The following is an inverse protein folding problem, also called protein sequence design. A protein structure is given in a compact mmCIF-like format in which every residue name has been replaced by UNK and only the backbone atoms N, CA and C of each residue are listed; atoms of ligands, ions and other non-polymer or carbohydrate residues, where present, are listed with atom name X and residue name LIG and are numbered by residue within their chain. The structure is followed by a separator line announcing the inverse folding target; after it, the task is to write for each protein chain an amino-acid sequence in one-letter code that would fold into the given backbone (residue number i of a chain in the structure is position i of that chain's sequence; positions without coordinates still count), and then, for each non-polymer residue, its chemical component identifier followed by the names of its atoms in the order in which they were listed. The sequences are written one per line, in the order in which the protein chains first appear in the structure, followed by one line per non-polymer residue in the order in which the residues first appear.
data_IF_914253375361
#
_entry.id   IF_914253375361
#
_cell.length_a   1.000
_cell.length_b   1.000
_cell.length_c   1.000
_cell.angle_alpha   90.00
_cell.angle_beta   90.00
_cell.angle_gamma   90.00
#
_symmetry.space_group_name_H-M   'P 1'
#
loop_
_entity.id
_entity.type
_entity.pdbx_description
1 polymer ?
#
# COMPACT_ATOMS: atom_id res chain seq x y z
N UNK A 1 0.15 18.91 3.05
CA UNK A 1 1.01 18.88 1.63
C UNK A 1 2.41 18.24 2.03
N UNK A 2 1.92 17.03 1.35
CA UNK A 2 3.45 15.86 1.61
C UNK A 2 4.16 15.81 0.20
N UNK A 3 4.93 16.79 -0.06
CA UNK A 3 6.31 16.68 -1.06
C UNK A 3 7.04 15.46 -0.89
N UNK A 4 6.83 14.43 -1.94
CA UNK A 4 7.19 13.68 -2.53
C UNK A 4 7.62 13.25 -3.94
N UNK A 5 8.84 13.39 -4.34
CA UNK A 5 9.34 13.17 -5.72
C UNK A 5 8.80 11.74 -6.21
N UNK A 6 7.95 10.77 -5.85
CA UNK A 6 7.95 9.61 -6.28
C UNK A 6 6.39 9.58 -6.23
N UNK A 7 5.19 9.95 -5.40
CA UNK A 7 4.42 9.92 -5.10
C UNK A 7 3.68 11.35 -5.75
N UNK A 8 2.67 11.03 -6.63
CA UNK A 8 0.98 11.96 -6.83
C UNK A 8 0.34 11.46 -5.51
N UNK A 9 -0.12 12.73 -5.06
CA UNK A 9 -1.71 12.62 -4.37
C UNK A 9 -2.83 13.08 -4.61
N UNK A 10 -3.49 11.85 -5.30
CA UNK A 10 -5.04 11.93 -6.03
C UNK A 10 -5.92 11.95 -5.48
N UNK A 11 -6.26 12.12 -3.54
CA UNK A 11 -6.98 12.20 -3.21
C UNK A 11 -6.59 12.03 -1.43
N UNK A 12 -7.41 13.15 -0.92
CA UNK A 12 -7.06 12.67 0.65
C UNK A 12 -8.66 13.02 1.19
N UNK A 13 -8.61 11.96 2.50
CA UNK A 13 -10.22 11.85 2.68
C UNK A 13 -10.26 11.01 4.18
N UNK A 14 -11.16 10.60 4.82
CA UNK A 14 -11.49 9.99 6.12
C UNK A 14 -13.07 9.22 5.74
N UNK A 15 -12.76 8.08 6.13
CA UNK A 15 -13.96 7.46 6.30
C UNK A 15 -14.53 6.95 7.94
N UNK A 16 -15.16 6.61 8.55
CA UNK A 16 -15.98 5.92 9.46
C UNK A 16 -15.93 4.36 9.17
N UNK A 17 -14.87 3.80 10.30
CA UNK A 17 -14.85 2.01 10.43
C UNK A 17 -15.25 2.28 11.82
N UNK A 18 -15.58 1.27 12.12
CA UNK A 18 -16.27 0.59 13.94
C UNK A 18 -16.00 1.94 14.80
N UNK A 19 -17.45 3.01 14.65
CA UNK A 19 -17.22 4.14 15.02
C UNK A 19 -15.94 5.06 15.40
N UNK A 20 -14.82 4.79 14.74
CA UNK A 20 -13.55 5.60 14.27
C UNK A 20 -13.28 6.05 13.35
N UNK A 21 -13.27 7.66 13.00
CA UNK A 21 -13.05 8.47 11.70
C UNK A 21 -11.58 7.68 11.75
N UNK A 22 -11.44 7.10 10.56
CA UNK A 22 -9.94 6.99 9.71
C UNK A 22 -9.59 8.17 8.69
N UNK A 23 -8.43 8.73 8.76
CA UNK A 23 -8.25 9.44 7.83
C UNK A 23 -7.30 8.30 6.67
N UNK A 24 -7.48 9.06 5.33
CA UNK A 24 -6.98 7.53 4.51
C UNK A 24 -5.97 9.35 3.08
N UNK A 25 -4.90 8.73 2.45
CA UNK A 25 -4.49 9.29 1.06
C UNK A 25 -4.20 8.28 0.25
N UNK A 26 -5.06 8.51 -1.16
CA UNK A 26 -4.18 8.01 -2.31
C UNK A 26 -3.09 8.20 -3.06
N UNK A 27 -2.72 7.45 -3.16
CA UNK A 27 -1.42 8.16 -4.05
C UNK A 27 -1.49 7.16 -4.91
N UNK A 28 -0.56 7.39 -6.24
CA UNK A 28 -0.38 7.01 -7.30
C UNK A 28 1.51 7.64 -7.90
N UNK A 29 1.87 5.95 -8.71
CA UNK A 29 3.31 6.19 -8.83
C UNK A 29 3.49 5.41 -9.92
N UNK A 30 4.26 5.49 -10.67
CA UNK A 30 5.17 4.61 -11.83
C UNK A 30 5.57 3.52 -10.93
N UNK A 31 4.95 2.25 -12.00
CA UNK A 31 4.61 0.70 -11.67
C UNK A 31 5.52 0.23 -12.90
N UNK A 32 6.82 -0.46 -12.59
CA UNK A 32 7.52 -1.25 -13.72
C UNK A 32 7.07 -2.36 -13.73
N UNK A 33 6.72 -3.08 -12.52
CA UNK A 33 6.28 -4.64 -11.93
C UNK A 33 4.93 -5.07 -12.09
N UNK A 34 4.80 -6.49 -12.82
CA UNK A 34 3.30 -6.40 -12.58
C UNK A 34 2.77 -6.88 -10.96
N UNK A 35 1.53 -7.46 -10.63
CA UNK A 35 1.12 -7.82 -9.67
C UNK A 35 1.75 -9.19 -9.25
N UNK A 36 2.44 -9.79 -9.74
CA UNK A 36 3.22 -10.87 -9.79
C UNK A 36 4.60 -11.25 -9.66
N UNK A 37 4.87 -9.75 -9.66
CA UNK A 37 6.51 -9.21 -9.02
C UNK A 37 7.39 -9.39 -10.16
N UNK A 38 6.61 -9.20 -11.33
CA UNK A 38 7.15 -9.76 -12.92
C UNK A 38 7.96 -8.22 -13.30
N UNK A 39 8.59 -8.07 -14.64
CA UNK A 39 9.04 -7.06 -15.22
C UNK A 39 7.43 -6.67 -16.31
N UNK A 40 7.21 -5.42 -16.29
CA UNK A 40 5.95 -4.94 -17.30
C UNK A 40 6.72 -4.89 -18.41
N UNK A 41 5.83 -4.63 -20.05
CA UNK A 41 6.88 -4.26 -21.06
C UNK A 41 6.38 -2.95 -21.44
N UNK A 42 5.36 -2.30 -20.48
CA UNK A 42 5.39 -0.97 -20.31
C UNK A 42 5.41 -0.37 -19.40
N UNK A 43 5.88 1.02 -18.65
CA UNK A 43 5.84 1.63 -17.19
C UNK A 43 4.15 1.38 -16.86
N UNK A 44 2.86 1.15 -15.93
CA UNK A 44 2.03 1.54 -15.65
C UNK A 44 2.01 2.38 -14.47
N UNK A 45 0.73 2.39 -13.95
CA UNK A 45 0.25 2.99 -13.17
C UNK A 45 -0.12 2.86 -11.82
N UNK A 46 0.51 2.19 -10.54
CA UNK A 46 0.25 1.83 -9.25
C UNK A 46 -0.77 2.89 -8.34
N UNK A 47 -1.78 2.60 -8.33
CA UNK A 47 -2.63 3.99 -7.42
C UNK A 47 -2.98 2.61 -6.04
N UNK A 48 -2.42 3.38 -4.84
CA UNK A 48 -2.23 2.98 -3.29
C UNK A 48 -2.91 3.87 -2.41
N UNK A 49 -3.63 2.80 -1.17
CA UNK A 49 -3.97 3.71 -0.13
C UNK A 49 -2.92 3.71 0.61
N UNK A 50 -3.19 5.21 1.65
CA UNK A 50 -2.01 5.00 2.84
C UNK A 50 -3.08 5.31 4.03
N UNK A 51 -3.09 4.33 4.78
CA UNK A 51 -4.35 4.67 6.03
C UNK A 51 -3.55 5.24 7.28
N UNK A 52 -3.98 6.53 7.49
CA UNK A 52 -3.23 7.58 8.76
C UNK A 52 -3.48 7.07 10.09
N UNK A 53 -3.35 6.44 11.05
CA UNK A 53 -3.79 6.88 12.78
C UNK A 53 -4.04 8.66 12.70
N UNK A 54 -4.33 8.67 14.00
CA UNK A 54 -4.16 10.31 14.56
C UNK A 54 -3.27 11.08 14.19
N UNK A 55 -1.94 11.00 14.04
CA UNK A 55 -0.92 11.12 12.97
C UNK A 55 -0.13 10.84 12.35
N UNK A 56 0.14 11.69 11.41
CA UNK A 56 0.53 11.45 10.20
C UNK A 56 1.75 10.92 10.44
N UNK A 57 2.30 9.73 10.65
CA UNK A 57 3.51 9.16 10.61
C UNK A 57 4.39 9.38 9.52
N UNK A 58 5.15 10.19 9.34
CA UNK A 58 6.03 10.21 7.91
C UNK A 58 6.58 8.88 7.32
N UNK A 59 6.99 8.49 8.26
CA UNK A 59 8.12 7.06 8.57
C UNK A 59 7.56 6.42 7.24
N UNK A 60 6.19 6.21 7.44
CA UNK A 60 5.78 5.60 6.08
C UNK A 60 5.77 6.08 4.73
N UNK A 61 5.81 7.17 4.61
CA UNK A 61 6.01 7.56 3.17
C UNK A 61 7.85 7.70 2.90
N UNK A 62 8.77 7.64 4.01
CA UNK A 62 9.92 7.34 3.34
C UNK A 62 10.16 5.45 3.33
N UNK A 63 9.32 4.76 3.94
CA UNK A 63 9.61 3.24 3.50
C UNK A 63 8.79 3.25 2.00
N UNK A 64 7.67 3.88 1.69
CA UNK A 64 7.06 4.12 0.04
C UNK A 64 7.97 4.28 -0.74
N UNK A 65 9.05 5.50 -0.34
CA UNK A 65 9.95 6.17 -1.63
C UNK A 65 11.19 5.30 -1.28
N UNK A 66 11.44 4.84 -0.72
CA UNK A 66 12.58 3.58 -0.27
C UNK A 66 11.85 2.21 -1.71
N UNK A 67 11.47 1.75 -1.24
CA UNK A 67 10.87 0.52 -1.32
C UNK A 67 10.37 0.43 -3.16
N UNK A 68 9.97 2.20 -3.69
CA UNK A 68 10.05 2.42 -5.18
C UNK A 68 11.20 2.41 -5.91
N UNK A 69 12.27 3.24 -5.11
CA UNK A 69 13.85 3.67 -5.33
C UNK A 69 14.36 2.87 -5.59
N UNK A 70 14.22 1.51 -4.49
CA UNK A 70 15.03 0.14 -5.04
C UNK A 70 14.07 -1.15 -5.97
N UNK A 71 12.72 -0.69 -6.44
CA UNK A 71 12.09 -1.29 -7.29
C UNK A 71 11.32 -2.85 -6.81
N UNK A 72 10.72 -2.62 -5.58
CA UNK A 72 9.91 -3.69 -4.83
C UNK A 72 8.91 -3.48 -4.67
N UNK A 73 8.57 -2.19 -4.66
CA UNK A 73 7.08 -1.82 -3.94
C UNK A 73 5.72 -2.51 -4.17
N UNK A 74 5.87 -3.21 -5.82
CA UNK A 74 4.63 -3.42 -6.23
C UNK A 74 4.38 -5.17 -5.51
N UNK A 75 3.19 -5.77 -4.58
CA UNK A 75 1.92 -4.99 -5.57
C UNK A 75 0.86 -4.56 -4.53
N UNK A 76 1.02 -3.50 -3.48
CA UNK A 76 0.76 -3.64 -2.70
C UNK A 76 -0.96 -2.06 -2.95
N UNK A 77 -1.88 -3.03 -2.57
CA UNK A 77 -3.10 -1.77 -2.44
C UNK A 77 -3.35 -0.80 -1.10
N UNK A 78 -2.73 -1.41 -0.09
CA UNK A 78 -3.12 -0.32 1.32
C UNK A 78 -2.27 -0.86 1.96
N UNK A 79 -1.49 0.16 2.59
CA UNK A 79 -0.38 0.48 3.66
C UNK A 79 -1.01 1.25 5.29
N UNK A 80 -0.87 0.95 6.03
CA UNK A 80 -1.14 1.59 7.22
C UNK A 80 -0.30 1.04 8.10
N UNK A 81 0.76 2.63 8.81
CA UNK A 81 1.39 2.38 9.97
C UNK A 81 0.53 2.80 10.80
N UNK A 82 0.93 1.76 11.83
CA UNK A 82 0.56 2.13 13.61
C UNK A 82 1.67 1.90 14.53
N UNK A 83 2.28 2.75 15.12
CA UNK A 83 3.36 2.51 15.99
C UNK A 83 4.81 1.80 15.74
N UNK A 84 4.43 0.63 16.19
CA UNK A 84 5.59 -0.14 15.39
C UNK A 84 5.28 -1.47 14.69
N UNK A 85 4.05 -0.98 14.02
CA UNK A 85 2.82 -2.17 12.99
C UNK A 85 3.05 -1.74 12.01
N UNK A 86 3.53 -2.23 10.82
CA UNK A 86 2.96 -1.87 9.33
C UNK A 86 2.30 -2.79 9.21
N UNK A 87 0.94 -2.87 8.40
CA UNK A 87 0.07 -3.50 7.85
C UNK A 87 -0.08 -3.25 6.69
N UNK A 88 0.04 -4.13 5.39
CA UNK A 88 0.07 -4.30 3.75
C UNK A 88 -1.15 -5.12 3.53
N UNK A 89 -2.07 -4.89 3.00
CA UNK A 89 -2.86 -5.55 1.47
C UNK A 89 -2.29 -5.26 0.67
N UNK A 90 -1.91 -6.63 -0.36
CA UNK A 90 -1.09 -6.93 -1.23
C UNK A 90 -2.59 -7.33 -2.61
N UNK A 91 -1.96 -7.43 -3.90
CA UNK A 91 -2.86 -8.00 -4.80
C UNK A 91 -2.50 -9.36 -4.67
N UNK A 92 -3.86 -9.90 -4.71
CA UNK A 92 -4.07 -11.47 -4.79
C UNK A 92 -2.99 -12.38 -5.63
N UNK A 93 -2.54 -12.04 -6.31
CA UNK A 93 -1.61 -12.64 -7.49
C UNK A 93 -0.79 -13.26 -7.33
N UNK A 94 -0.17 -12.71 -5.82
CA UNK A 94 1.55 -13.32 -5.31
C UNK A 94 1.30 -14.95 -4.83
N UNK A 95 1.86 -16.01 -5.05
CA UNK A 95 2.24 -17.13 -5.00
C UNK A 95 2.81 -16.82 -3.51
N UNK A 96 2.73 -18.48 -2.77
CA UNK A 96 3.55 -18.74 -1.63
C UNK A 96 4.82 -17.97 -1.07
N UNK A 97 5.48 -18.22 -2.76
CA UNK A 97 6.90 -17.98 -2.76
C UNK A 97 7.54 -16.66 -2.40
N UNK A 98 6.58 -16.18 -3.60
CA UNK A 98 6.47 -14.13 -4.13
C UNK A 98 6.00 -13.61 -2.56
N UNK A 99 5.34 -14.19 -1.94
CA UNK A 99 5.15 -13.54 -0.92
C UNK A 99 6.01 -13.79 0.23
N UNK A 100 6.66 -14.81 0.36
CA UNK A 100 7.60 -14.88 1.92
C UNK A 100 8.91 -13.95 0.94
N UNK A 101 9.36 -14.04 -0.48
CA UNK A 101 10.43 -13.46 -0.72
C UNK A 101 9.86 -11.66 -0.46
N UNK A 102 8.52 -10.83 -0.81
CA UNK A 102 8.21 -9.64 -0.74
C UNK A 102 8.30 -9.44 0.63
N UNK A 103 7.45 -10.29 1.60
CA UNK A 103 7.59 -10.17 3.44
C UNK A 103 8.93 -9.74 3.89
N UNK A 104 9.91 -10.48 2.97
CA UNK A 104 11.55 -10.45 3.65
C UNK A 104 11.82 -9.44 3.55
N UNK A 105 11.20 -8.85 1.88
CA UNK A 105 12.20 -7.77 1.51
C UNK A 105 11.38 -6.37 2.27
N UNK A 106 10.44 -6.41 2.86
CA UNK A 106 9.81 -4.93 3.63
C UNK A 106 10.37 -5.13 4.80
N UNK A 107 10.50 -6.63 5.82
CA UNK A 107 11.45 -6.75 7.22
C UNK A 107 12.41 -6.29 7.25
N UNK A 108 13.25 -5.84 5.86
CA UNK A 108 14.97 -5.50 5.76
C UNK A 108 14.49 -4.10 5.82
N UNK A 109 13.54 -3.40 4.86
CA UNK A 109 13.90 -2.33 4.47
C UNK A 109 13.21 -1.41 5.98
N UNK A 110 12.08 -2.56 6.77
CA UNK A 110 11.53 -1.63 7.80
C UNK A 110 12.82 -1.40 8.64
N UNK A 111 13.55 -2.38 9.06
CA UNK A 111 14.45 -2.46 10.17
C UNK A 111 15.24 -1.15 9.56
N UNK A 112 16.05 -1.23 8.05
CA UNK A 112 16.71 0.29 8.32
C UNK A 112 16.28 1.36 8.27
N UNK A 113 14.85 1.41 7.77
CA UNK A 113 14.41 2.93 8.18
C UNK A 113 13.97 3.47 9.45
N UNK A 114 13.29 2.26 10.09
CA UNK A 114 12.49 2.21 11.44
C UNK A 114 12.86 1.39 12.73
N UNK A 115 13.92 0.71 12.88
CA UNK A 115 14.51 0.05 13.89
C UNK A 115 14.35 -1.41 13.80
N UNK A 116 15.00 -2.12 15.10
CA UNK A 116 14.92 -3.50 15.66
C UNK A 116 13.29 -3.64 16.02
N UNK A 117 12.49 -2.98 16.47
CA UNK A 117 11.14 -3.17 17.26
C UNK A 117 9.98 -3.22 16.21
N UNK A 118 9.90 -3.70 15.29
CA UNK A 118 8.71 -3.57 14.48
C UNK A 118 8.08 -5.02 14.16
N UNK A 119 6.66 -4.88 13.92
CA UNK A 119 6.35 -6.19 13.44
C UNK A 119 5.40 -6.01 11.83
N UNK A 120 5.52 -6.73 11.29
CA UNK A 120 4.88 -6.47 9.60
C UNK A 120 3.89 -7.53 9.66
N UNK A 121 2.47 -7.34 8.94
CA UNK A 121 1.68 -8.07 8.74
C UNK A 121 0.95 -8.11 7.36
N UNK A 122 1.07 -9.12 6.66
CA UNK A 122 0.52 -8.53 5.12
C UNK A 122 -0.83 -9.65 4.97
N UNK A 123 -1.81 -9.06 4.49
CA UNK A 123 -3.24 -9.55 4.54
C UNK A 123 -3.41 -9.50 2.58
N UNK A 124 -4.03 -10.73 2.38
CA UNK A 124 -4.06 -10.92 0.38
C UNK A 124 -5.46 -10.27 0.61
N UNK A 125 -5.60 -9.14 -0.55
CA UNK A 125 -7.19 -9.32 -0.85
C UNK A 125 -8.54 -10.07 -0.62
N UNK A 126 -8.39 -11.66 -0.86
CA UNK A 126 -9.13 -12.54 -0.99
C UNK A 126 -9.07 -13.07 0.63
N UNK A 127 -8.52 -12.79 1.67
CA UNK A 127 -8.91 -12.88 3.02
C UNK A 127 -9.70 -11.67 3.68
N UNK A 128 -11.28 -12.39 3.86
CA UNK A 128 -12.11 -11.76 4.46
C UNK A 128 -12.17 -11.59 5.79
N UNK A 129 -11.15 -12.62 6.85
CA UNK A 129 -11.38 -12.32 8.29
C UNK A 129 -9.65 -12.77 8.99
N UNK A 130 -9.27 -11.84 9.64
CA UNK A 130 -7.91 -12.16 10.20
C UNK A 130 -8.24 -11.65 11.73
N UNK A 131 -7.77 -12.63 13.08
CA UNK A 131 -7.67 -12.18 13.84
C UNK A 131 -6.31 -11.14 13.71
N UNK A 132 -5.72 -11.01 13.14
CA UNK A 132 -4.86 -10.13 13.10
C UNK A 132 -5.26 -8.78 12.69
N UNK A 133 -5.98 -8.66 11.96
CA UNK A 133 -6.87 -7.58 11.18
C UNK A 133 -7.59 -6.08 12.67
N UNK A 134 -6.71 -5.36 13.13
CA UNK A 134 -7.21 -4.76 14.64
C UNK A 134 -7.95 -3.79 14.78
N UNK A 135 -8.28 -3.59 13.29
CA UNK A 135 -8.86 -2.32 13.14
C UNK A 135 -9.83 -2.37 12.01
N UNK A 136 -10.35 -3.72 11.55
CA UNK A 136 -10.96 -4.28 10.06
C UNK A 136 -10.46 -3.72 8.94
N UNK A 137 -9.00 -3.29 9.03
CA UNK A 137 -8.53 -2.67 7.97
C UNK A 137 -9.04 -3.73 5.86
N UNK A 138 -9.67 -5.01 6.13
CA UNK A 138 -10.07 -6.04 5.42
C UNK A 138 -11.46 -4.78 5.18
N UNK A 139 -12.25 -4.99 6.02
CA UNK A 139 -13.65 -4.49 5.84
C UNK A 139 -13.12 -3.14 4.94
N UNK A 140 -12.73 -2.06 5.95
CA UNK A 140 -12.35 -0.88 5.20
C UNK A 140 -12.05 -0.85 3.57
N UNK A 141 -10.84 -1.57 3.45
CA UNK A 141 -10.75 -2.21 1.87
C UNK A 141 -12.10 -2.43 1.38
N UNK A 142 -12.70 -3.75 1.85
CA UNK A 142 -14.12 -3.82 0.94
C UNK A 142 -15.25 -3.26 0.81
N UNK A 143 -15.19 -2.31 1.60
CA UNK A 143 -16.47 -1.44 1.55
C UNK A 143 -16.20 -0.10 0.69
N UNK A 144 -15.92 0.52 0.55
CA UNK A 144 -16.23 1.47 -0.87
C UNK A 144 -14.50 2.05 -0.75
N UNK A 145 -13.35 2.00 -0.86
CA UNK A 145 -12.12 2.56 -1.10
C UNK A 145 -12.39 1.63 -2.63
N UNK A 146 -12.10 0.57 -2.86
CA UNK A 146 -12.02 -0.50 -3.85
C UNK A 146 -12.54 -0.19 -4.87
N UNK A 147 -14.17 0.20 -4.64
CA UNK A 147 -14.97 0.67 -5.45
C UNK A 147 -15.00 1.50 -6.35
N UNK A 148 -13.97 2.62 -5.66
CA UNK A 148 -14.44 3.89 -6.53
C UNK A 148 -12.31 4.66 -6.80
N UNK A 149 -11.92 3.95 -5.89
CA UNK A 149 -10.62 4.18 -6.28
C UNK A 149 -9.62 3.46 -7.36
N UNK A 150 -10.18 2.41 -7.75
CA UNK A 150 -9.37 1.64 -8.59
C UNK A 150 -7.80 1.38 -8.35
N UNK A 151 -7.71 0.73 -6.55
CA UNK A 151 -6.71 0.64 -5.91
C UNK A 151 -5.59 -0.45 -6.65
N UNK A 152 -4.24 -0.51 -7.06
CA UNK A 152 -3.53 -1.91 -7.56
C UNK A 152 -2.77 -1.18 -8.88
N UNK A 153 -2.74 -2.12 -9.86
CA UNK A 153 -1.71 -2.13 -11.04
C UNK A 153 -2.70 -1.66 -12.46
N UNK A 154 -2.46 -0.43 -12.89
CA UNK A 154 -3.30 -0.34 -13.85
C UNK A 154 -1.86 -0.41 -15.02
N UNK A 155 -2.04 -0.69 -16.51
CA UNK A 155 -2.31 -0.10 -17.51
C UNK A 155 -1.98 1.26 -17.97
N UNK A 156 -0.63 1.66 -18.61
CA UNK A 156 -0.67 2.87 -18.74
C UNK A 156 -1.64 3.36 -20.01
N UNK A 157 -2.84 3.96 -19.92
CA UNK A 157 -3.78 4.32 -21.16
C UNK A 157 -4.08 5.84 -21.14
N UNK A 158 -4.23 5.88 -22.85
CA UNK A 158 -4.38 7.67 -22.89
C UNK A 158 -5.47 8.55 -21.79
N UNK A 159 -6.73 7.22 -21.34
CA UNK A 159 -7.41 7.76 -20.79
C UNK A 159 -6.80 8.91 -18.96
N UNK A 160 -5.78 8.01 -19.08
CA UNK A 160 -4.81 8.40 -17.56
C UNK A 160 -4.43 9.44 -17.53
N UNK A 161 -4.06 9.59 -18.95
CA UNK A 161 -3.31 11.41 -18.73
C UNK A 161 -4.02 12.27 -19.25
N UNK A 162 -5.44 12.28 -19.01
CA UNK A 162 -6.19 13.53 -19.24
C UNK A 162 -7.01 13.41 -17.77
N UNK A 163 -6.68 13.31 -16.82
CA UNK A 163 -6.96 13.21 -15.31
C UNK A 163 -5.47 14.32 -14.55
#
# INVERSE_FOLDING_TARGET
MLYSRFLHTELESSCTADDKVLSYTIFSSSQPHTPALGFRKSVGLQRFAVIWDQEQDLRIISLIEEALAVRFFSPIKLLRLSKERLDIIVDQNLNDEKLKAFVFAWEKLIRKVAGSDWSLVVFTETQVHSPLDEIGMLDMFNQELMQRAKLGIEDYSPDLALL
#
